data_IF_030954580743
#
_entry.id   IF_030954580743
#
_cell.length_a   1.000
_cell.length_b   1.000
_cell.length_c   1.000
_cell.angle_alpha   90.00
_cell.angle_beta   90.00
_cell.angle_gamma   90.00
#
_symmetry.space_group_name_H-M   'P 1'
#
loop_
_entity.id
_entity.type
_entity.pdbx_description
1 polymer ?
#
# COMPACT_ATOMS: atom_id res chain seq x y z
N UNK A 1 -11.98 23.77 11.26
CA UNK A 1 -10.27 22.81 11.35
C UNK A 1 -9.51 23.71 10.42
N UNK A 2 -8.52 24.16 11.45
CA UNK A 2 -7.36 24.68 10.88
C UNK A 2 -6.38 23.79 10.38
N UNK A 3 -6.35 23.55 8.98
CA UNK A 3 -5.25 22.57 8.30
C UNK A 3 -3.75 22.95 8.47
N UNK A 4 -3.32 22.15 9.02
CA UNK A 4 -1.75 21.88 9.82
C UNK A 4 -0.63 21.50 8.74
N UNK A 5 0.62 22.00 9.28
CA UNK A 5 1.48 21.48 7.98
C UNK A 5 1.33 20.05 7.88
N UNK A 6 1.56 19.41 9.27
CA UNK A 6 1.41 18.02 9.72
C UNK A 6 0.29 17.18 8.69
N UNK A 7 -0.96 17.84 8.99
CA UNK A 7 -2.04 17.33 7.96
C UNK A 7 -1.83 17.65 6.39
N UNK A 8 -1.15 18.27 6.23
CA UNK A 8 -0.90 18.41 4.90
C UNK A 8 0.39 17.06 4.30
N UNK A 9 1.13 17.11 4.79
CA UNK A 9 2.31 15.93 4.74
C UNK A 9 1.26 14.32 4.59
N UNK A 10 0.42 14.11 5.75
CA UNK A 10 0.13 13.36 5.70
C UNK A 10 -1.16 13.25 4.40
N UNK A 11 -1.84 14.35 3.99
CA UNK A 11 -2.93 13.94 2.90
C UNK A 11 -1.84 13.87 1.74
N UNK A 12 -0.70 14.46 1.43
CA UNK A 12 0.12 14.51 0.12
C UNK A 12 0.31 12.52 0.21
N UNK A 13 0.65 12.11 1.23
CA UNK A 13 1.34 10.88 1.52
C UNK A 13 0.22 9.65 0.92
N UNK A 14 -1.14 9.93 1.69
CA UNK A 14 -2.43 9.63 0.97
C UNK A 14 -2.76 9.24 -0.69
N UNK A 15 -2.20 10.81 -0.86
CA UNK A 15 -2.66 11.14 -2.32
C UNK A 15 -1.52 9.85 -3.15
N UNK A 16 -0.27 10.36 -2.79
CA UNK A 16 0.82 9.36 -2.92
C UNK A 16 0.47 7.93 -3.42
N UNK A 17 -0.24 6.87 -2.07
CA UNK A 17 -0.46 5.49 -2.25
C UNK A 17 -2.02 5.72 -2.77
N UNK A 18 -2.79 6.48 -3.14
CA UNK A 18 -3.66 6.47 -4.02
C UNK A 18 -3.36 5.95 -5.37
N UNK A 19 -2.37 6.97 -5.35
CA UNK A 19 -1.47 7.24 -7.10
C UNK A 19 -1.10 5.99 -7.34
N UNK A 20 0.03 5.33 -6.51
CA UNK A 20 0.54 4.25 -6.71
C UNK A 20 -0.23 2.89 -7.39
N UNK A 21 -1.53 2.78 -5.85
CA UNK A 21 -2.76 2.29 -6.98
C UNK A 21 -3.40 2.08 -8.10
N UNK A 22 -3.25 3.59 -8.31
CA UNK A 22 -3.85 3.20 -10.10
C UNK A 22 -2.72 3.08 -11.05
N UNK A 23 -1.59 3.44 -10.81
CA UNK A 23 -0.14 2.81 -11.40
C UNK A 23 -0.46 1.50 -11.36
N UNK A 24 -0.76 0.82 -10.54
CA UNK A 24 -0.77 -0.98 -9.91
C UNK A 24 -2.00 -1.38 -11.21
N UNK A 25 -3.42 -0.64 -11.03
CA UNK A 25 -4.46 -1.44 -11.54
C UNK A 25 -4.35 -0.74 -13.20
N UNK A 26 -3.74 0.11 -13.74
CA UNK A 26 -3.31 0.15 -15.02
C UNK A 26 -2.17 -0.93 -15.44
N UNK A 27 -1.28 -1.30 -14.67
CA UNK A 27 -0.40 -1.68 -15.37
C UNK A 27 -0.98 -3.71 -15.67
N UNK A 28 -1.75 -3.96 -14.46
CA UNK A 28 -2.70 -4.86 -14.24
C UNK A 28 -3.44 -5.24 -15.60
N UNK A 29 -3.95 -4.14 -16.24
CA UNK A 29 -4.90 -4.42 -17.50
C UNK A 29 -4.06 -4.32 -18.39
N UNK A 30 -2.54 -3.93 -18.86
CA UNK A 30 -1.91 -4.34 -19.88
C UNK A 30 -1.66 -5.38 -19.48
N UNK A 31 -0.83 -5.79 -18.72
CA UNK A 31 -0.67 -7.12 -18.58
C UNK A 31 -1.77 -8.45 -19.15
N UNK A 32 -3.24 -8.18 -18.44
CA UNK A 32 -3.76 -9.08 -18.82
C UNK A 32 -3.99 -8.91 -20.53
N UNK A 33 -3.65 -7.75 -21.44
CA UNK A 33 -3.91 -7.41 -22.73
C UNK A 33 -3.04 -8.03 -23.11
N UNK A 34 -1.94 -8.23 -22.70
CA UNK A 34 -0.30 -8.81 -23.55
C UNK A 34 -0.53 -10.26 -23.30
N UNK A 35 -0.47 -10.86 -22.04
CA UNK A 35 -1.23 -12.21 -22.14
C UNK A 35 -1.82 -12.83 -22.82
N UNK A 36 -2.84 -11.92 -23.12
CA UNK A 36 -3.88 -12.47 -23.92
C UNK A 36 -3.91 -12.78 -25.47
N UNK A 37 -2.52 -11.48 -26.04
CA UNK A 37 -2.15 -11.65 -27.39
C UNK A 37 -1.06 -12.33 -27.24
N UNK A 38 0.00 -12.81 -26.76
CA UNK A 38 0.91 -13.89 -26.67
C UNK A 38 0.19 -15.12 -26.53
N UNK A 39 -0.95 -15.84 -25.63
CA UNK A 39 -1.99 -17.03 -26.34
C UNK A 39 -2.25 -17.10 -27.65
N UNK A 40 -2.70 -15.84 -27.96
CA UNK A 40 -3.17 -15.87 -29.45
C UNK A 40 -2.21 -16.29 -30.18
N UNK A 41 -1.19 -15.63 -30.33
CA UNK A 41 -0.05 -16.42 -31.27
C UNK A 41 1.10 -18.02 -31.40
N UNK A 42 0.92 -18.27 -29.80
CA UNK A 42 1.54 -19.52 -29.76
C UNK A 42 0.61 -20.72 -30.18
N UNK A 43 -0.66 -20.41 -29.54
CA UNK A 43 -1.56 -21.87 -29.85
C UNK A 43 -2.46 -21.44 -30.78
N UNK A 44 -2.33 -22.02 -32.54
CA UNK A 44 -3.78 -21.66 -33.37
C UNK A 44 -5.04 -21.91 -32.45
N UNK A 45 -5.06 -22.08 -31.16
CA UNK A 45 -6.49 -22.15 -30.11
C UNK A 45 -7.59 -20.55 -30.81
N UNK A 46 -8.83 -20.99 -31.18
CA UNK A 46 -9.71 -20.15 -31.80
C UNK A 46 -9.70 -18.27 -30.72
N UNK A 47 -10.14 -17.56 -31.56
CA UNK A 47 -10.57 -16.38 -31.14
C UNK A 47 -11.61 -16.23 -30.02
N UNK A 48 -11.00 -16.42 -28.79
CA UNK A 48 -11.76 -16.68 -27.79
C UNK A 48 -11.72 -17.29 -26.05
N UNK A 49 -10.49 -18.13 -26.00
CA UNK A 49 -10.01 -18.25 -25.01
C UNK A 49 -9.84 -17.34 -23.82
N UNK A 50 -10.47 -17.12 -22.78
CA UNK A 50 -10.59 -15.99 -21.67
C UNK A 50 -9.60 -16.78 -20.80
N UNK A 51 -8.62 -15.16 -20.57
CA UNK A 51 -7.56 -15.93 -19.57
C UNK A 51 -8.35 -16.48 -18.31
N UNK A 52 -7.11 -17.19 -17.54
CA UNK A 52 -7.96 -17.81 -16.03
C UNK A 52 -8.19 -16.80 -15.51
N UNK A 53 -9.81 -16.12 -15.28
CA UNK A 53 -9.89 -15.46 -14.33
C UNK A 53 -9.72 -15.91 -12.76
N UNK A 54 -9.19 -14.93 -11.96
CA UNK A 54 -9.21 -15.21 -10.28
C UNK A 54 -10.39 -15.76 -9.84
N UNK A 55 -9.84 -16.26 -9.04
CA UNK A 55 -11.61 -16.58 -8.07
C UNK A 55 -12.28 -16.03 -8.24
N UNK A 56 -13.50 -15.73 -7.73
CA UNK A 56 -14.51 -14.80 -7.58
C UNK A 56 -14.22 -14.33 -5.97
N UNK A 57 -14.03 -13.35 -5.87
CA UNK A 57 -13.67 -12.88 -4.07
C UNK A 57 -11.91 -12.70 -3.51
N UNK A 58 -11.27 -12.81 -4.73
CA UNK A 58 -9.93 -12.81 -4.71
C UNK A 58 -9.13 -11.45 -4.46
N UNK A 59 -8.82 -11.18 -3.64
CA UNK A 59 -7.76 -9.88 -3.54
C UNK A 59 -7.59 -8.81 -5.00
N UNK A 60 -8.01 -7.80 -5.13
CA UNK A 60 -7.82 -7.33 -6.37
C UNK A 60 -5.70 -6.96 -6.43
N UNK A 61 -5.37 -7.21 -5.26
CA UNK A 61 -3.71 -6.60 -4.91
C UNK A 61 -3.26 -7.66 -3.80
N UNK A 62 -2.23 -8.18 -4.77
CA UNK A 62 -1.14 -8.71 -4.15
C UNK A 62 -0.49 -8.35 -2.63
N UNK A 63 -0.01 -8.44 -1.33
CA UNK A 63 1.47 -8.08 -1.42
C UNK A 63 2.61 -8.51 -1.05
N UNK A 64 3.73 -7.73 -1.45
CA UNK A 64 5.08 -8.20 -1.98
C UNK A 64 5.98 -9.16 -0.91
N UNK A 65 5.87 -8.24 0.62
CA UNK A 65 6.77 -8.80 1.51
C UNK A 65 5.60 -8.09 2.81
N UNK A 66 4.77 -9.31 3.75
CA UNK A 66 4.18 -9.11 5.01
C UNK A 66 5.20 -8.30 6.22
N UNK A 67 6.16 -8.83 6.33
CA UNK A 67 7.34 -8.28 7.05
C UNK A 67 7.05 -6.83 6.74
N UNK A 68 7.66 -6.21 5.83
CA UNK A 68 7.40 -4.72 5.27
C UNK A 68 5.63 -3.58 5.90
N UNK A 69 5.40 -4.76 5.30
CA UNK A 69 3.57 -4.44 6.12
C UNK A 69 3.36 -4.31 7.63
N UNK A 70 4.00 -5.03 7.73
CA UNK A 70 4.11 -5.24 9.74
C UNK A 70 4.92 -4.04 9.66
N UNK A 71 5.98 -3.70 9.68
CA UNK A 71 7.18 -2.38 9.84
C UNK A 71 6.61 -1.33 9.38
N UNK A 72 5.72 -1.24 8.27
CA UNK A 72 4.54 0.17 7.97
C UNK A 72 3.82 0.52 8.94
N UNK A 73 2.77 -0.42 9.32
CA UNK A 73 2.08 -0.66 10.89
C UNK A 73 2.57 0.15 11.83
N UNK A 74 3.91 -0.56 11.81
CA UNK A 74 4.39 -0.39 13.26
C UNK A 74 5.09 1.00 13.12
N UNK A 75 5.28 1.71 12.78
CA UNK A 75 5.76 3.26 12.12
C UNK A 75 4.79 4.26 12.00
N UNK A 76 3.52 3.56 11.71
CA UNK A 76 2.57 4.42 11.73
C UNK A 76 1.61 4.56 13.14
N UNK A 77 2.02 3.14 13.86
CA UNK A 77 1.15 3.12 15.06
C UNK A 77 2.06 4.03 16.53
N UNK A 78 3.53 4.14 15.83
CA UNK A 78 4.67 4.98 16.53
C UNK A 78 3.75 6.29 16.33
N UNK A 79 3.85 6.68 15.19
CA UNK A 79 3.37 8.45 15.01
C UNK A 79 1.98 8.52 15.07
N UNK A 80 1.21 7.72 15.74
CA UNK A 80 -0.25 7.98 16.14
C UNK A 80 0.01 8.30 17.84
N UNK A 81 1.19 7.22 18.34
CA UNK A 81 1.48 7.55 19.61
C UNK A 81 1.59 8.85 19.59
N UNK A 82 2.86 9.11 18.75
CA UNK A 82 3.93 10.74 19.32
C UNK A 82 2.71 11.70 19.17
N UNK A 83 1.50 11.70 18.15
CA UNK A 83 0.34 12.67 18.03
C UNK A 83 -0.44 12.85 19.28
N UNK A 84 -0.86 11.55 19.91
CA UNK A 84 -1.33 11.72 21.08
C UNK A 84 -0.28 11.81 22.42
N UNK A 85 0.50 12.98 22.30
CA UNK A 85 1.53 13.25 22.96
C UNK A 85 2.06 12.28 23.67
N UNK A 86 2.65 10.45 23.23
CA UNK A 86 2.74 9.40 23.89
C UNK A 86 1.98 8.95 24.91
N UNK A 87 0.49 9.12 24.73
CA UNK A 87 -0.40 8.51 25.54
C UNK A 87 -0.89 7.35 24.98
N UNK A 88 -1.20 6.17 25.17
CA UNK A 88 -1.35 4.60 24.47
C UNK A 88 -2.60 4.17 25.77
N UNK A 89 -3.92 4.48 24.95
CA UNK A 89 -5.05 3.94 26.42
C UNK A 89 -5.18 4.67 27.99
N UNK A 90 -4.75 5.81 27.84
CA UNK A 90 -4.56 6.66 29.10
C UNK A 90 -3.59 6.41 30.04
N UNK A 91 -2.66 5.55 29.17
CA UNK A 91 -1.14 5.71 29.99
C UNK A 91 -0.41 6.43 29.34
N UNK A 92 0.64 6.92 29.98
CA UNK A 92 1.69 8.08 29.80
C UNK A 92 2.73 6.96 29.34
N UNK A 93 3.34 6.30 28.68
CA UNK A 93 4.19 5.64 27.94
C UNK A 93 5.37 6.05 28.23
N UNK A 94 5.41 7.63 27.53
CA UNK A 94 7.46 8.62 27.67
C UNK A 94 6.54 9.54 28.64
N UNK A 95 7.35 10.12 29.70
CA UNK A 95 6.93 11.01 30.28
C UNK A 95 8.79 12.37 30.11
N UNK A 96 9.53 11.67 29.43
CA UNK A 96 10.26 12.17 29.61
C UNK A 96 10.43 13.83 28.91
N UNK A 97 10.47 15.00 29.30
CA UNK A 97 10.38 16.32 28.75
C UNK A 97 10.98 15.98 26.84
N UNK A 98 12.49 15.78 27.00
CA UNK A 98 12.77 15.80 26.13
C UNK A 98 12.34 15.27 24.76
N UNK A 99 11.98 13.82 25.04
CA UNK A 99 11.37 12.75 24.33
C UNK A 99 10.02 13.56 23.90
N UNK A 100 9.21 14.18 24.48
CA UNK A 100 7.36 15.19 24.19
C UNK A 100 7.75 15.83 23.19
N UNK A 101 9.16 16.89 23.37
CA UNK A 101 9.72 17.70 22.06
C UNK A 101 9.29 17.31 20.78
N UNK A 102 9.64 15.71 20.43
CA UNK A 102 9.59 14.87 18.79
C UNK A 102 7.88 15.13 18.53
N UNK A 103 7.10 14.98 19.69
CA UNK A 103 5.80 14.94 19.22
C UNK A 103 4.77 15.35 17.85
N UNK A 104 5.59 17.29 18.38
CA UNK A 104 5.26 17.69 17.20
C UNK A 104 5.58 17.30 15.18
N UNK A 105 6.49 16.34 15.26
CA UNK A 105 6.92 15.50 14.09
C UNK A 105 6.09 14.45 13.88
N UNK A 106 4.48 14.15 14.86
CA UNK A 106 4.29 12.73 14.85
C UNK A 106 3.69 12.43 13.25
N UNK A 107 3.39 13.40 12.25
CA UNK A 107 3.13 13.55 10.94
C UNK A 107 4.56 12.58 10.19
N UNK A 108 5.47 12.83 10.42
CA UNK A 108 6.71 12.26 9.82
C UNK A 108 6.75 10.86 9.96
N UNK A 109 6.75 9.89 10.70
CA UNK A 109 6.52 8.37 11.04
C UNK A 109 4.88 7.96 10.30
N UNK A 110 3.81 8.53 10.18
CA UNK A 110 2.36 8.21 9.85
C UNK A 110 2.73 8.55 8.04
N UNK A 111 3.29 9.32 8.00
CA UNK A 111 3.41 9.58 6.25
C UNK A 111 4.34 8.54 5.98
N UNK A 112 5.66 7.95 6.64
CA UNK A 112 6.33 7.39 6.13
C UNK A 112 6.02 5.72 5.59
N UNK A 113 4.97 5.36 7.20
CA UNK A 113 4.25 4.13 7.12
C UNK A 113 3.40 3.99 5.97
N UNK A 114 3.04 5.10 5.58
CA UNK A 114 1.77 5.37 4.75
C UNK A 114 2.56 4.80 3.35
N UNK A 115 3.47 5.55 2.78
CA UNK A 115 4.48 5.36 1.59
C UNK A 115 4.91 4.26 2.00
N UNK A 116 5.28 3.03 2.93
CA UNK A 116 6.22 2.01 3.03
C UNK A 116 5.14 1.08 2.72
N UNK A 117 3.45 0.81 2.98
CA UNK A 117 2.62 0.55 2.64
C UNK A 117 2.31 0.71 1.17
N UNK A 118 2.48 1.49 0.63
CA UNK A 118 2.29 1.68 -0.80
C UNK A 118 3.64 0.83 -1.58
N UNK A 119 4.35 0.42 -1.10
CA UNK A 119 5.32 -0.21 -2.14
C UNK A 119 5.16 -1.63 -1.12
N UNK A 120 4.84 -1.64 -0.69
CA UNK A 120 4.33 -3.40 -0.10
C UNK A 120 3.13 -3.92 -0.98
N UNK A 121 2.23 -3.17 -1.82
CA UNK A 121 1.24 -3.55 -2.61
C UNK A 121 1.99 -3.93 -3.99
N UNK A 122 1.41 -5.30 -4.45
CA UNK A 122 1.80 -5.76 -6.01
C UNK A 122 0.30 -6.10 -6.84
N UNK A 123 0.39 -6.08 -8.11
CA UNK A 123 -0.64 -7.31 -8.78
C UNK A 123 0.37 -8.35 -9.19
N UNK A 124 -0.40 -9.78 -9.24
CA UNK A 124 -0.46 -10.68 -9.61
C UNK A 124 -0.52 -10.67 -11.16
N UNK A 125 0.25 -11.82 -11.92
CA UNK A 125 0.52 -11.31 -13.00
C UNK A 125 -0.80 -12.45 -13.56
N UNK A 126 -1.43 -12.69 -14.60
CA UNK A 126 -2.00 -13.67 -14.97
C UNK A 126 -1.49 -14.50 -15.27
N UNK A 127 -1.69 -16.15 -15.30
CA UNK A 127 -1.10 -16.99 -14.93
C UNK A 127 -1.44 -17.60 -16.43
N UNK A 128 -0.44 -17.98 -17.50
CA UNK A 128 -0.20 -18.86 -18.26
C UNK A 128 -0.54 -20.35 -17.95
N UNK A 129 -1.52 -20.70 -18.98
CA UNK A 129 -1.33 -22.19 -19.02
C UNK A 129 -0.37 -22.61 -19.10
N UNK A 130 0.43 -23.44 -18.46
CA UNK A 130 1.82 -24.08 -19.29
C UNK A 130 2.86 -23.66 -17.66
N UNK A 131 3.54 -24.39 -16.72
CA UNK A 131 3.21 -25.57 -16.12
C UNK A 131 2.03 -26.07 -15.05
#
# INVERSE_FOLDING_TARGET
MEITTGVIVVIASMVFFYLRMAILRGKKKRYEREYALKRRKVNGRSKGAALPVAPPGSPPFGVNSWFFVAVGVLVMIAGMIMYNNMTLFGIKIITDPELLKYTEFWYIPVALGVVILAFCMKIDKPRLDDD
#
